data_IF_700585580324
#
_entry.id   IF_700585580324
#
_cell.length_a   1.000
_cell.length_b   1.000
_cell.length_c   1.000
_cell.angle_alpha   90.00
_cell.angle_beta   90.00
_cell.angle_gamma   90.00
#
_symmetry.space_group_name_H-M   'P 1'
#
loop_
_entity.id
_entity.type
_entity.pdbx_description
1 polymer ?
#
# COMPACT_ATOMS: atom_id res chain seq x y z
N UNK A 1 -5.76 -36.70 -18.38
CA UNK A 1 -5.55 -35.48 -17.59
C UNK A 1 -5.70 -35.46 -16.14
N UNK A 2 -4.72 -35.06 -15.80
CA UNK A 2 -4.27 -35.23 -14.24
C UNK A 2 -4.57 -34.20 -13.76
N UNK A 3 -5.22 -34.27 -12.48
CA UNK A 3 -5.29 -33.39 -11.16
C UNK A 3 -5.74 -32.22 -11.44
N UNK A 4 -7.12 -31.73 -11.17
CA UNK A 4 -7.52 -30.69 -10.81
C UNK A 4 -6.39 -30.33 -8.96
N UNK A 5 -5.48 -29.90 -8.78
CA UNK A 5 -5.79 -29.49 -7.35
C UNK A 5 -6.51 -28.43 -7.10
N UNK A 6 -7.56 -28.66 -6.38
CA UNK A 6 -8.11 -28.21 -5.27
C UNK A 6 -7.47 -27.14 -4.18
N UNK A 7 -6.07 -27.03 -4.77
CA UNK A 7 -5.90 -26.42 -3.41
C UNK A 7 -4.08 -25.63 -4.39
N UNK A 8 -4.58 -24.55 -4.47
CA UNK A 8 -2.76 -23.73 -5.33
C UNK A 8 -1.95 -24.21 -3.79
N UNK A 9 -0.59 -24.28 -4.75
CA UNK A 9 0.48 -24.87 -4.22
C UNK A 9 1.20 -23.48 -4.24
N UNK A 10 1.46 -22.47 -2.61
CA UNK A 10 2.06 -21.59 -2.00
C UNK A 10 3.33 -21.61 -1.55
N UNK A 11 4.40 -22.76 -1.94
CA UNK A 11 5.34 -23.49 -1.53
C UNK A 11 6.56 -22.80 -2.26
N UNK A 12 6.32 -22.36 -3.43
CA UNK A 12 7.40 -21.31 -4.49
C UNK A 12 7.75 -19.55 -3.42
N UNK A 13 6.85 -19.53 -2.43
CA UNK A 13 7.19 -17.86 -2.00
C UNK A 13 7.71 -18.17 -0.85
N UNK A 14 8.16 -17.35 -0.19
CA UNK A 14 9.16 -16.92 0.93
C UNK A 14 8.42 -16.69 1.97
N UNK A 15 8.32 -17.09 3.01
CA UNK A 15 7.44 -17.07 4.18
C UNK A 15 6.95 -15.41 4.81
N UNK A 16 7.78 -14.71 4.04
CA UNK A 16 7.25 -12.95 4.08
C UNK A 16 6.56 -12.76 2.90
N UNK A 17 6.21 -13.40 1.95
CA UNK A 17 5.15 -13.43 1.25
C UNK A 17 4.05 -13.92 1.47
N UNK A 18 3.99 -15.60 1.93
CA UNK A 18 3.02 -16.07 2.08
C UNK A 18 1.92 -15.62 3.25
N UNK A 19 2.76 -15.29 4.11
CA UNK A 19 2.28 -14.47 5.43
C UNK A 19 1.46 -13.20 4.69
N UNK A 20 2.13 -12.77 3.94
CA UNK A 20 1.08 -11.36 3.51
C UNK A 20 0.54 -11.49 2.93
N UNK A 21 0.12 -12.87 2.01
CA UNK A 21 -1.48 -13.51 1.21
C UNK A 21 -2.51 -13.47 2.22
N UNK A 22 -1.56 -14.40 3.35
CA UNK A 22 -2.43 -14.77 4.52
C UNK A 22 -2.79 -13.60 5.31
N UNK A 23 -2.56 -12.46 5.48
CA UNK A 23 -3.66 -12.11 6.07
C UNK A 23 -4.32 -10.87 5.23
N UNK A 24 -4.21 -10.62 4.09
CA UNK A 24 -4.77 -10.14 2.75
C UNK A 24 -6.42 -10.92 2.93
N UNK A 25 -6.32 -12.53 3.11
CA UNK A 25 -7.39 -13.17 3.07
C UNK A 25 -8.07 -13.11 3.87
N UNK A 26 -7.18 -13.13 5.25
CA UNK A 26 -8.13 -12.72 6.34
C UNK A 26 -8.64 -11.53 6.71
N UNK A 27 -8.03 -10.44 6.11
CA UNK A 27 -8.28 -9.11 5.82
C UNK A 27 -9.34 -8.95 5.04
N UNK A 28 -10.08 -10.06 3.83
CA UNK A 28 -10.97 -9.54 3.03
C UNK A 28 -11.74 -10.66 4.05
N UNK A 29 -11.68 -11.96 4.73
CA UNK A 29 -12.65 -12.25 5.36
C UNK A 29 -13.53 -11.75 6.39
N UNK A 30 -12.54 -10.94 7.05
CA UNK A 30 -13.19 -10.65 8.22
C UNK A 30 -13.37 -9.09 8.06
N UNK A 31 -13.22 -8.28 7.53
CA UNK A 31 -13.41 -7.12 6.91
C UNK A 31 -12.63 -5.81 7.49
N UNK A 32 -11.47 -6.67 7.71
CA UNK A 32 -10.80 -5.68 8.41
C UNK A 32 -9.09 -5.21 7.14
N UNK A 33 -8.92 -4.13 8.05
CA UNK A 33 -7.74 -3.53 6.80
C UNK A 33 -6.26 -3.66 7.47
N UNK A 34 -5.98 -4.64 7.87
CA UNK A 34 -4.35 -5.04 8.73
C UNK A 34 -3.40 -4.67 7.54
N UNK A 35 -2.27 -4.47 7.68
CA UNK A 35 -0.83 -4.18 6.81
C UNK A 35 -0.23 -5.51 6.60
N UNK A 36 -0.62 -6.16 5.46
CA UNK A 36 0.21 -7.33 4.53
C UNK A 36 1.18 -7.85 5.34
N UNK A 37 2.46 -6.26 5.40
CA UNK A 37 3.83 -6.10 5.61
C UNK A 37 4.06 -5.23 7.16
N UNK A 38 3.29 -6.25 8.45
CA UNK A 38 3.31 -5.38 9.37
C UNK A 38 4.42 -4.68 10.17
N UNK A 39 5.45 -5.22 9.95
CA UNK A 39 6.91 -4.75 10.02
C UNK A 39 7.45 -3.36 9.39
N UNK A 40 7.24 -3.53 7.88
CA UNK A 40 6.84 -2.55 7.09
C UNK A 40 6.28 -1.37 7.34
N UNK A 41 5.19 -1.45 7.55
CA UNK A 41 4.40 -0.62 7.50
C UNK A 41 4.11 0.23 8.81
N UNK A 42 5.13 -0.51 10.26
CA UNK A 42 5.51 0.60 11.11
C UNK A 42 6.60 1.20 11.02
N UNK A 43 7.54 0.56 10.34
CA UNK A 43 8.71 1.87 9.62
C UNK A 43 8.18 2.58 9.44
N UNK A 44 7.21 2.64 8.31
CA UNK A 44 6.81 3.63 7.49
C UNK A 44 5.90 4.74 8.22
N UNK A 45 5.34 4.60 9.11
CA UNK A 45 5.17 5.18 9.92
C UNK A 45 5.51 6.10 10.84
N UNK A 46 6.29 5.78 11.47
CA UNK A 46 7.77 6.34 11.91
C UNK A 46 8.87 6.99 11.28
N UNK A 47 8.52 6.16 9.85
CA UNK A 47 9.15 7.65 8.92
C UNK A 47 7.99 9.08 8.19
N UNK A 48 7.05 8.32 8.11
CA UNK A 48 5.91 9.64 8.10
C UNK A 48 5.97 10.56 8.91
N UNK A 49 5.95 10.58 10.64
CA UNK A 49 6.06 11.32 11.72
C UNK A 49 7.24 11.97 11.43
N UNK A 50 8.48 11.17 11.09
CA UNK A 50 9.38 12.24 10.77
C UNK A 50 9.85 13.58 9.65
N UNK A 51 9.11 12.72 8.57
CA UNK A 51 8.96 13.57 7.39
C UNK A 51 8.24 15.00 7.53
N UNK A 52 6.79 14.79 8.22
CA UNK A 52 6.11 15.55 8.99
C UNK A 52 6.83 16.79 9.45
N UNK A 53 7.83 16.57 10.65
CA UNK A 53 8.16 17.30 11.29
C UNK A 53 9.19 18.08 10.40
N UNK A 54 9.91 17.02 9.29
CA UNK A 54 10.93 18.04 8.06
C UNK A 54 10.32 18.84 7.40
N UNK A 55 8.85 18.68 7.31
CA UNK A 55 8.24 19.19 6.18
C UNK A 55 8.00 20.96 6.93
N UNK A 56 7.51 20.84 8.50
CA UNK A 56 7.67 22.38 8.82
C UNK A 56 9.19 23.11 9.30
N UNK A 57 9.99 22.18 8.59
CA UNK A 57 11.34 23.28 8.50
C UNK A 57 11.60 23.29 7.16
N UNK A 58 10.92 22.63 6.15
CA UNK A 58 11.79 22.79 4.38
C UNK A 58 9.90 22.63 3.75
N UNK A 59 8.94 23.44 4.22
CA UNK A 59 8.30 23.00 3.29
C UNK A 59 7.70 23.35 2.05
N UNK A 60 8.74 23.98 1.08
CA UNK A 60 8.66 23.82 -0.18
C UNK A 60 9.21 22.34 -0.54
N UNK A 61 10.24 21.78 -0.18
CA UNK A 61 10.74 20.31 -0.11
C UNK A 61 10.13 19.12 0.02
N UNK A 62 9.07 19.57 1.31
CA UNK A 62 8.03 18.36 1.56
C UNK A 62 6.98 18.47 0.22
N UNK A 63 6.00 19.30 -0.32
CA UNK A 63 5.35 19.64 -0.98
C UNK A 63 5.81 18.87 -2.41
N UNK A 64 7.25 19.38 -3.07
CA UNK A 64 7.76 18.83 -3.85
C UNK A 64 7.53 17.14 -3.69
N UNK A 65 8.17 16.86 -2.70
CA UNK A 65 8.22 15.26 -2.49
C UNK A 65 6.85 14.69 -2.26
N UNK A 66 5.30 15.59 -1.75
CA UNK A 66 4.27 14.92 -1.93
C UNK A 66 3.62 14.61 -3.07
N UNK A 67 4.01 16.08 -4.05
CA UNK A 67 3.70 15.68 -5.80
C UNK A 67 4.46 14.15 -6.47
N UNK A 68 5.45 14.30 -5.52
CA UNK A 68 6.07 13.08 -6.30
C UNK A 68 5.83 11.39 -5.81
N UNK A 69 5.57 11.47 -4.85
CA UNK A 69 4.79 10.36 -4.19
C UNK A 69 3.28 10.19 -5.01
N UNK A 70 2.58 11.05 -4.90
CA UNK A 70 1.03 11.29 -5.48
C UNK A 70 1.30 10.58 -7.08
N UNK A 71 2.05 10.95 -7.91
CA UNK A 71 3.05 10.54 -9.03
C UNK A 71 3.19 8.78 -8.90
N UNK A 72 4.13 8.49 -7.93
CA UNK A 72 4.42 7.26 -7.95
C UNK A 72 2.87 6.24 -7.51
N UNK A 73 2.62 6.90 -6.59
CA UNK A 73 1.07 6.05 -6.24
C UNK A 73 0.26 5.75 -7.61
N UNK A 74 0.29 7.16 -8.61
CA UNK A 74 -0.66 7.07 -9.63
C UNK A 74 0.37 5.93 -10.63
N UNK A 75 1.69 5.61 -10.59
CA UNK A 75 1.83 4.71 -11.31
C UNK A 75 1.58 2.97 -10.53
N UNK A 76 2.11 2.98 -9.96
CA UNK A 76 2.03 1.70 -8.92
C UNK A 76 0.46 1.23 -8.94
N UNK A 77 -0.32 1.68 -8.80
CA UNK A 77 -1.69 1.41 -9.40
C UNK A 77 -2.25 1.71 -10.85
N UNK A 78 -1.88 1.70 -11.47
CA UNK A 78 -1.65 1.31 -12.89
C UNK A 78 -0.99 -0.20 -13.32
N UNK A 79 0.30 -0.33 -12.39
CA UNK A 79 0.44 -1.63 -12.85
C UNK A 79 0.27 -2.77 -12.03
N UNK A 80 -0.93 -2.44 -11.21
CA UNK A 80 -1.42 -3.12 -10.47
C UNK A 80 -2.44 -4.08 -11.16
N UNK A 81 -1.84 -5.60 -11.71
CA UNK A 81 -2.95 -6.33 -12.87
C UNK A 81 -4.62 -6.31 -12.45
N UNK A 82 -5.02 -6.36 -13.20
CA UNK A 82 -6.61 -6.67 -13.16
C UNK A 82 -6.83 -7.45 -13.38
N UNK A 83 -7.50 -8.18 -12.97
CA UNK A 83 -7.93 -9.75 -13.29
C UNK A 83 -9.21 -9.40 -14.68
N UNK A 84 -9.16 -10.09 -16.14
CA UNK A 84 -9.90 -9.84 -16.99
C UNK A 84 -11.47 -10.39 -16.63
N UNK A 85 -12.05 -10.97 -15.34
CA UNK A 85 -12.91 -11.20 -15.43
C UNK A 85 -13.26 -11.42 -13.58
N UNK A 86 -13.92 -10.71 -13.10
CA UNK A 86 -14.41 -11.18 -11.40
C UNK A 86 -14.97 -12.76 -11.24
N UNK A 87 -15.23 -13.68 -12.54
CA UNK A 87 -15.77 -14.82 -12.13
C UNK A 87 -14.84 -15.74 -11.98
N UNK A 88 -14.88 -16.41 -10.64
CA UNK A 88 -13.50 -16.95 -10.14
C UNK A 88 -13.53 -18.56 -11.09
N UNK A 89 -14.72 -18.95 -11.60
CA UNK A 89 -14.76 -20.30 -12.13
C UNK A 89 -14.06 -19.70 -13.83
N UNK A 90 -14.02 -18.36 -14.10
CA UNK A 90 -13.34 -18.05 -15.31
C UNK A 90 -11.84 -18.04 -15.61
N UNK A 91 -11.49 -17.45 -14.22
CA UNK A 91 -10.09 -17.04 -13.70
C UNK A 91 -9.58 -18.20 -13.96
N UNK A 92 -10.09 -19.50 -13.11
CA UNK A 92 -9.07 -20.63 -13.14
C UNK A 92 -9.12 -21.42 -13.99
N UNK A 93 -9.98 -21.23 -15.27
CA UNK A 93 -10.15 -21.77 -16.64
C UNK A 93 -8.95 -21.01 -17.50
N UNK A 94 -8.62 -19.60 -17.32
CA UNK A 94 -7.93 -19.23 -18.19
C UNK A 94 -6.08 -18.42 -17.78
N UNK A 95 -6.36 -18.51 -15.88
CA UNK A 95 -4.61 -18.49 -15.75
C UNK A 95 -3.86 -20.07 -14.99
N UNK A 96 -2.98 -19.80 -15.04
CA UNK A 96 -2.18 -21.29 -14.51
C UNK A 96 -2.39 -20.74 -12.63
N UNK A 97 -2.05 -21.59 -12.10
CA UNK A 97 -1.77 -21.17 -10.70
C UNK A 97 -0.73 -20.61 -10.27
N UNK A 98 0.68 -20.51 -10.79
CA UNK A 98 1.59 -19.54 -10.59
C UNK A 98 1.32 -17.94 -11.78
N UNK A 99 0.96 -17.74 -12.39
CA UNK A 99 -0.02 -16.42 -12.54
C UNK A 99 -1.48 -15.81 -11.70
N UNK A 100 -1.91 -16.75 -10.98
CA UNK A 100 -2.61 -16.39 -10.12
C UNK A 100 -2.35 -15.96 -8.97
N UNK A 101 -1.17 -16.57 -8.77
CA UNK A 101 -0.21 -16.33 -7.35
C UNK A 101 0.17 -14.77 -7.34
N UNK A 102 1.13 -15.03 -8.75
CA UNK A 102 2.16 -13.79 -8.79
C UNK A 102 1.16 -12.58 -8.87
N UNK A 103 0.07 -12.67 -9.49
CA UNK A 103 -1.01 -11.60 -9.47
C UNK A 103 -1.50 -11.06 -8.28
N UNK A 104 -1.94 -12.45 -7.12
CA UNK A 104 -1.99 -11.97 -5.52
C UNK A 104 -1.26 -11.07 -5.29
N UNK A 105 0.09 -12.10 -5.53
CA UNK A 105 0.84 -11.43 -4.41
C UNK A 105 1.69 -9.78 -4.84
N UNK A 106 1.87 -9.66 -6.45
CA UNK A 106 1.86 -8.08 -6.82
C UNK A 106 0.79 -7.41 -6.45
N UNK A 107 -0.89 -7.32 -6.19
CA UNK A 107 -1.82 -6.66 -6.09
C UNK A 107 -1.09 -6.02 -4.57
N UNK A 108 -1.01 -7.07 -3.89
CA UNK A 108 -0.77 -7.22 -1.88
C UNK A 108 0.53 -6.44 -2.19
N UNK A 109 1.31 -6.18 -3.15
CA UNK A 109 2.61 -5.32 -2.52
C UNK A 109 2.33 -4.12 -3.18
N UNK A 110 1.87 -4.13 -4.31
CA UNK A 110 1.14 -2.69 -5.07
C UNK A 110 0.41 -1.87 -3.95
N UNK A 111 -0.90 -2.33 -3.95
CA UNK A 111 -1.76 -1.96 -2.75
C UNK A 111 -1.21 -1.51 -1.57
N UNK A 112 -0.04 -2.24 -0.90
CA UNK A 112 0.71 -1.88 0.39
C UNK A 112 1.16 -0.58 0.34
N UNK A 113 2.38 -0.56 -0.98
CA UNK A 113 3.33 0.67 -1.76
C UNK A 113 2.09 2.28 -1.30
N UNK A 114 1.06 1.62 -1.98
CA UNK A 114 0.27 2.93 -2.02
C UNK A 114 -0.48 3.31 -0.98
N UNK A 115 -0.41 2.60 0.09
CA UNK A 115 -1.47 2.89 1.40
C UNK A 115 -0.11 3.73 2.30
N UNK A 116 1.01 3.30 1.81
CA UNK A 116 2.23 3.33 2.90
C UNK A 116 2.58 5.06 2.51
N UNK A 117 2.29 4.85 1.23
CA UNK A 117 2.52 6.57 0.43
C UNK A 117 1.82 7.90 0.83
N UNK A 118 0.37 6.92 0.51
CA UNK A 118 -0.59 8.05 1.13
C UNK A 118 -0.53 8.24 2.61
N UNK A 119 -0.34 7.52 3.20
CA UNK A 119 -0.07 7.92 4.62
C UNK A 119 0.81 8.73 4.89
N UNK A 120 1.98 8.59 4.26
CA UNK A 120 3.05 9.73 4.34
C UNK A 120 2.50 11.14 3.93
N UNK A 121 1.53 11.20 2.81
CA UNK A 121 1.69 12.41 2.16
C UNK A 121 0.59 13.26 3.02
N UNK A 122 -0.50 12.15 3.69
CA UNK A 122 -1.67 12.90 4.51
C UNK A 122 -0.27 13.49 6.12
N UNK A 123 0.19 12.62 6.14
CA UNK A 123 1.17 13.40 7.65
C UNK A 123 1.91 14.53 7.08
N UNK A 124 2.27 14.77 6.00
CA UNK A 124 3.34 16.07 5.25
C UNK A 124 2.23 17.30 5.32
N UNK A 125 1.07 16.86 4.85
CA UNK A 125 0.13 17.81 4.48
C UNK A 125 -0.42 17.97 5.86
N UNK A 126 -1.18 17.36 6.89
CA UNK A 126 -1.29 17.74 7.77
C UNK A 126 -0.60 18.60 8.71
N UNK A 127 0.82 18.34 8.40
CA UNK A 127 2.07 19.21 9.60
C UNK A 127 1.80 20.46 9.14
N UNK A 128 1.65 20.54 7.72
CA UNK A 128 1.62 21.98 7.05
C UNK A 128 0.28 22.97 6.95
N UNK A 129 -0.63 21.87 7.18
CA UNK A 129 -1.89 22.84 7.46
C UNK A 129 -2.11 23.31 8.94
N UNK A 130 -1.32 22.35 9.69
CA UNK A 130 -1.62 22.26 11.39
C UNK A 130 -0.73 24.09 11.52
N UNK A 131 0.41 24.20 11.01
CA UNK A 131 1.11 25.48 10.92
C UNK A 131 0.74 26.71 10.07
N UNK A 132 -0.10 26.87 9.17
CA UNK A 132 -0.81 27.87 8.72
C UNK A 132 -1.80 28.25 9.85
N UNK A 133 -2.81 26.92 9.83
CA UNK A 133 -3.79 27.03 10.78
C UNK A 133 -3.34 28.20 12.73
N UNK A 134 -2.51 28.04 12.73
CA UNK A 134 -1.42 28.34 13.88
C UNK A 134 -0.70 30.01 13.72
N UNK A 135 -0.62 29.87 12.60
CA UNK A 135 0.13 31.21 12.70
C UNK A 135 -0.56 32.47 12.72
N UNK A 136 -2.09 32.58 13.02
CA UNK A 136 -3.26 33.54 13.25
C UNK A 136 -2.83 34.05 14.34
N UNK A 137 -2.14 33.71 15.65
CA UNK A 137 -2.51 34.08 17.17
C UNK A 137 -1.40 35.07 17.27
N UNK A 138 -0.06 35.32 16.69
CA UNK A 138 1.25 35.76 16.69
C UNK A 138 1.21 37.59 16.88
N UNK A 139 1.14 38.21 17.75
CA UNK A 139 1.91 39.59 17.90
C UNK A 139 1.41 40.41 17.31
N UNK A 140 0.40 40.96 17.87
CA UNK A 140 0.18 42.59 17.25
C UNK A 140 0.73 43.06 18.92
N UNK A 141 1.42 43.58 19.11
CA UNK A 141 2.08 44.56 20.39
C UNK A 141 3.01 45.88 19.48
#
# INVERSE_FOLDING_TARGET
MARQNDIIDWSDFTETEQQAIAIHFDNVANGTDNPTFPYSAAAFTELAENLASIALIKPNSALKMVEELKALNNVLLKQIPLPPTRDVNKLVAILTDEEIQQNILSCNVGFFLVKQFSHIINHILFALEAENAGGGNGTKH
#
